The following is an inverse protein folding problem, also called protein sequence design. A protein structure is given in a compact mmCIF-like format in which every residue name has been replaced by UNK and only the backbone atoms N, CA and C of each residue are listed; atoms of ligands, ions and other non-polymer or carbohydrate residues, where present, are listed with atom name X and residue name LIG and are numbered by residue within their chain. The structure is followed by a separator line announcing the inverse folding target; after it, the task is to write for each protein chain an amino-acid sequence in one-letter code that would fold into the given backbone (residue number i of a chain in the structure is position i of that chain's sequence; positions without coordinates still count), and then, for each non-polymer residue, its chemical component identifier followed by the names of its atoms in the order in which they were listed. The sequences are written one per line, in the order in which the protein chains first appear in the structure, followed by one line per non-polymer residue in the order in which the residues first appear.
data_IF_572553416710
#
_entry.id   IF_572553416710
#
_cell.length_a   1.000
_cell.length_b   1.000
_cell.length_c   1.000
_cell.angle_alpha   90.00
_cell.angle_beta   90.00
_cell.angle_gamma   90.00
#
_symmetry.space_group_name_H-M   'P 1'
#
loop_
_entity.id
_entity.type
_entity.pdbx_description
1 polymer ?
#
# COMPACT_ATOMS: atom_id res chain seq x y z
N UNK A 1 30.00 -14.46 -4.16
CA UNK A 1 28.37 -14.34 -3.64
C UNK A 1 27.56 -13.84 -4.48
N UNK A 2 27.67 -12.77 -5.36
CA UNK A 2 26.96 -12.06 -6.31
C UNK A 2 26.59 -13.20 -7.36
N UNK A 3 27.21 -13.46 -7.96
CA UNK A 3 27.04 -14.76 -8.88
C UNK A 3 25.73 -15.47 -8.96
N UNK A 4 26.35 -16.34 -7.50
CA UNK A 4 25.19 -17.14 -7.09
C UNK A 4 23.79 -16.98 -6.80
N UNK A 5 23.86 -15.42 -6.11
CA UNK A 5 22.83 -14.57 -5.38
C UNK A 5 21.84 -14.16 -6.99
N UNK A 6 22.67 -14.18 -8.05
CA UNK A 6 22.00 -13.39 -9.80
C UNK A 6 21.26 -14.55 -10.13
N UNK A 7 22.13 -15.83 -9.91
CA UNK A 7 21.18 -17.15 -10.96
C UNK A 7 19.86 -17.47 -9.80
N UNK A 8 20.18 -16.86 -8.78
CA UNK A 8 18.83 -17.82 -7.84
C UNK A 8 17.32 -16.56 -8.00
N UNK A 9 18.42 -15.63 -8.23
CA UNK A 9 17.18 -14.16 -8.37
C UNK A 9 16.66 -14.30 -9.72
N UNK A 10 17.74 -14.81 -10.68
CA UNK A 10 17.15 -14.88 -12.57
C UNK A 10 15.83 -16.26 -12.09
N UNK A 11 16.13 -17.52 -11.78
CA UNK A 11 15.60 -18.13 -11.59
C UNK A 11 14.02 -18.35 -11.19
N UNK A 12 14.11 -17.40 -9.61
CA UNK A 12 12.97 -17.46 -9.33
C UNK A 12 12.05 -16.05 -9.79
N UNK A 13 13.00 -15.27 -10.37
CA UNK A 13 11.97 -13.89 -11.78
C UNK A 13 11.77 -15.05 -12.19
N UNK A 14 12.06 -15.86 -13.63
CA UNK A 14 11.60 -16.55 -14.43
C UNK A 14 10.71 -17.50 -14.18
N UNK A 15 10.82 -18.37 -12.51
CA UNK A 15 9.72 -19.23 -11.74
C UNK A 15 8.20 -18.35 -12.17
N UNK A 16 8.30 -17.15 -11.29
CA UNK A 16 7.25 -16.05 -11.28
C UNK A 16 6.26 -16.07 -12.74
N UNK A 17 7.37 -14.91 -13.39
CA UNK A 17 6.91 -14.90 -14.62
C UNK A 17 6.21 -15.83 -15.74
N UNK A 18 6.87 -17.62 -15.29
CA UNK A 18 5.96 -18.72 -15.95
C UNK A 18 4.04 -18.60 -15.87
N UNK A 19 3.68 -17.61 -14.35
CA UNK A 19 2.81 -17.70 -14.50
C UNK A 19 2.03 -17.18 -15.38
N UNK A 20 2.48 -16.02 -16.62
CA UNK A 20 1.77 -15.52 -17.43
C UNK A 20 1.58 -15.72 -18.67
N UNK A 21 2.33 -17.46 -18.89
CA UNK A 21 1.68 -18.18 -19.98
C UNK A 21 1.11 -19.55 -19.26
N UNK A 22 1.02 -20.41 -18.37
CA UNK A 22 -0.16 -21.25 -17.40
C UNK A 22 0.82 -21.29 -15.86
N UNK A 23 -0.13 -21.69 -15.17
CA UNK A 23 0.10 -22.36 -13.65
C UNK A 23 1.38 -23.75 -14.28
N UNK A 24 2.40 -23.70 -13.75
CA UNK A 24 3.29 -25.11 -14.24
C UNK A 24 3.99 -25.39 -12.74
N UNK A 25 4.50 -26.63 -12.44
CA UNK A 25 4.87 -27.19 -11.38
C UNK A 25 5.94 -26.45 -10.77
N UNK A 26 6.69 -25.83 -11.53
CA UNK A 26 7.91 -24.88 -11.39
C UNK A 26 7.42 -23.58 -10.82
N UNK A 27 5.93 -23.11 -11.46
CA UNK A 27 5.97 -21.70 -10.59
C UNK A 27 5.35 -22.04 -9.41
N UNK A 28 4.62 -22.92 -8.72
CA UNK A 28 3.94 -23.20 -7.73
C UNK A 28 4.75 -23.18 -6.14
N UNK A 29 6.27 -24.37 -6.89
CA UNK A 29 7.36 -24.15 -5.99
C UNK A 29 8.15 -23.10 -5.76
N UNK A 30 7.99 -22.26 -6.53
CA UNK A 30 8.79 -20.82 -6.59
C UNK A 30 7.79 -19.86 -5.39
N UNK A 31 6.45 -19.97 -6.15
CA UNK A 31 5.53 -18.97 -5.00
C UNK A 31 5.57 -19.74 -3.70
N UNK A 32 5.53 -21.12 -3.47
CA UNK A 32 6.09 -21.62 -2.20
C UNK A 32 6.99 -21.33 -1.29
N UNK A 33 7.68 -21.03 -2.07
CA UNK A 33 9.33 -20.70 -1.40
C UNK A 33 9.50 -19.28 -1.04
N UNK A 34 8.67 -18.38 -1.71
CA UNK A 34 8.29 -16.87 -2.18
C UNK A 34 7.50 -16.72 -0.50
N UNK A 35 6.49 -17.10 -0.65
CA UNK A 35 5.43 -16.80 0.59
C UNK A 35 6.52 -17.53 1.70
N UNK A 36 6.91 -18.37 1.58
CA UNK A 36 7.34 -19.19 3.04
C UNK A 36 8.75 -18.14 3.53
N UNK A 37 9.54 -17.37 2.71
CA UNK A 37 10.34 -16.68 2.51
C UNK A 37 9.68 -15.49 3.11
N UNK A 38 8.56 -14.81 2.57
CA UNK A 38 7.84 -13.55 3.62
C UNK A 38 7.26 -13.76 5.00
N UNK A 39 6.53 -15.56 4.91
CA UNK A 39 6.06 -15.70 6.47
C UNK A 39 7.71 -15.80 7.31
N UNK A 40 8.78 -16.50 7.01
CA UNK A 40 9.59 -16.72 7.55
C UNK A 40 9.92 -14.52 7.93
N UNK A 41 10.91 -13.95 7.13
CA UNK A 41 10.98 -12.38 8.06
C UNK A 41 9.71 -12.28 8.24
N UNK A 42 8.30 -12.34 8.35
CA UNK A 42 7.73 -11.77 9.41
C UNK A 42 7.93 -12.28 10.76
N UNK A 43 8.11 -13.53 10.76
CA UNK A 43 8.39 -14.13 11.95
C UNK A 43 9.76 -13.36 12.36
N UNK A 44 10.72 -13.22 12.25
CA UNK A 44 11.76 -12.46 12.42
C UNK A 44 11.87 -11.02 12.65
N UNK A 45 10.73 -10.33 12.22
CA UNK A 45 10.80 -9.11 12.42
C UNK A 45 9.79 -9.02 13.58
N UNK A 46 8.60 -9.66 13.15
CA UNK A 46 8.47 -10.14 15.16
C UNK A 46 8.76 -10.31 16.42
N UNK A 47 10.04 -11.06 15.87
CA UNK A 47 10.96 -11.70 17.06
C UNK A 47 11.85 -10.51 17.66
N UNK A 48 11.97 -9.33 16.18
CA UNK A 48 13.15 -8.60 17.19
C UNK A 48 12.67 -7.26 17.44
N UNK A 49 10.96 -7.09 17.11
CA UNK A 49 10.18 -6.48 18.01
C UNK A 49 10.10 -6.58 19.08
N UNK A 50 9.41 -8.07 19.16
CA UNK A 50 9.47 -8.31 20.54
C UNK A 50 10.62 -8.20 21.60
N UNK A 51 11.91 -8.37 20.96
CA UNK A 51 13.42 -7.89 21.50
C UNK A 51 13.38 -6.84 22.24
N UNK A 52 13.15 -5.84 20.64
CA UNK A 52 13.68 -4.87 21.26
C UNK A 52 12.68 -3.79 21.70
N UNK A 53 11.56 -4.13 21.92
CA UNK A 53 10.31 -3.49 22.87
C UNK A 53 9.82 -3.67 23.87
N UNK A 54 10.04 -5.12 24.38
CA UNK A 54 9.49 -5.64 25.96
C UNK A 54 11.27 -6.31 26.24
N UNK A 55 12.03 -7.19 25.27
CA UNK A 55 12.97 -7.33 26.63
C UNK A 55 13.98 -7.03 26.62
N UNK A 56 14.77 -6.28 25.62
CA UNK A 56 15.71 -5.55 26.27
C UNK A 56 15.64 -4.25 27.15
N UNK A 57 14.19 -3.76 27.37
CA UNK A 57 14.32 -2.57 28.17
C UNK A 57 13.42 -3.47 29.18
N UNK A 58 12.92 -4.30 29.80
CA UNK A 58 12.51 -5.27 30.95
C UNK A 58 14.09 -5.25 31.91
N UNK A 59 15.01 -5.66 30.79
CA UNK A 59 16.45 -5.78 31.61
C UNK A 59 16.83 -5.28 32.15
N UNK A 60 16.84 -3.40 31.29
CA UNK A 60 17.44 -2.05 31.50
C UNK A 60 16.28 -1.26 32.89
N UNK A 61 15.32 -2.26 33.68
CA UNK A 61 14.40 -2.09 34.78
C UNK A 61 12.85 -1.30 34.63
N UNK A 62 12.68 -1.06 33.06
CA UNK A 62 11.56 -0.12 32.96
C UNK A 62 10.71 -1.49 32.70
N UNK A 63 9.91 -1.64 34.30
CA UNK A 63 8.43 -2.42 34.57
C UNK A 63 7.76 -2.19 33.62
N UNK A 64 7.41 -0.72 33.46
CA UNK A 64 6.16 -0.18 32.65
C UNK A 64 5.98 -0.98 31.06
N UNK A 65 6.99 -1.54 30.48
CA UNK A 65 6.70 -2.65 28.98
C UNK A 65 6.47 -4.03 29.99
N UNK A 66 6.18 -4.27 30.80
CA UNK A 66 5.46 -5.57 31.11
C UNK A 66 3.78 -5.58 30.36
N UNK A 67 2.92 -4.70 30.42
CA UNK A 67 2.03 -4.27 30.12
C UNK A 67 1.67 -4.98 28.64
N UNK A 68 2.74 -4.32 27.63
CA UNK A 68 2.64 -4.56 26.35
C UNK A 68 3.11 -6.54 26.08
N UNK A 69 3.80 -6.85 26.99
CA UNK A 69 4.68 -8.20 27.18
C UNK A 69 3.34 -9.36 27.20
N UNK A 70 2.67 -8.80 28.88
CA UNK A 70 1.57 -9.35 28.79
C UNK A 70 0.12 -9.04 28.25
N UNK A 71 -0.10 -8.24 27.32
CA UNK A 71 -1.11 -8.06 26.05
C UNK A 71 -0.66 -8.62 25.00
N UNK A 72 0.37 -8.45 24.81
CA UNK A 72 1.21 -10.23 23.48
C UNK A 72 0.63 -11.40 24.10
N UNK A 73 1.20 -11.68 25.15
CA UNK A 73 0.94 -12.78 25.28
C UNK A 73 -0.49 -13.52 25.78
N UNK A 74 -1.36 -12.62 26.29
CA UNK A 74 -2.92 -12.60 25.86
C UNK A 74 -3.70 -12.72 24.48
N UNK A 75 -2.68 -12.39 23.57
CA UNK A 75 -2.94 -12.94 22.08
C UNK A 75 -2.97 -14.27 21.72
N UNK A 76 -1.83 -14.84 22.02
CA UNK A 76 -2.01 -16.48 21.72
C UNK A 76 -2.95 -17.49 22.55
N UNK A 77 -3.88 -16.98 24.01
CA UNK A 77 -4.95 -17.90 24.67
C UNK A 77 -5.64 -17.97 23.24
N UNK A 78 -5.58 -17.01 22.15
CA UNK A 78 -6.72 -17.22 21.12
C UNK A 78 -6.77 -18.87 20.81
N UNK A 79 -5.51 -19.74 20.66
CA UNK A 79 -5.38 -21.32 20.55
C UNK A 79 -6.24 -22.21 21.60
N UNK A 80 -6.55 -21.58 22.86
CA UNK A 80 -7.04 -22.44 23.63
C UNK A 80 -8.53 -22.14 23.96
N UNK A 81 -9.40 -23.10 23.38
CA UNK A 81 -10.87 -22.72 23.42
C UNK A 81 -11.60 -21.87 24.84
N UNK A 82 -11.25 -22.30 25.63
CA UNK A 82 -11.49 -21.88 26.72
C UNK A 82 -11.24 -20.49 27.07
N UNK A 83 -10.13 -19.78 26.74
CA UNK A 83 -9.26 -18.74 27.33
C UNK A 83 -9.15 -17.70 26.34
N UNK A 84 -10.32 -18.21 25.16
CA UNK A 84 -10.00 -17.52 23.57
C UNK A 84 -11.31 -16.10 23.87
N UNK A 85 -11.87 -15.54 24.97
CA UNK A 85 -12.10 -14.16 25.46
C UNK A 85 -11.17 -13.35 25.89
N UNK A 86 -9.73 -13.40 26.29
CA UNK A 86 -8.82 -12.70 26.74
C UNK A 86 -7.89 -12.48 25.56
N UNK A 87 -8.50 -12.78 24.47
CA UNK A 87 -7.59 -12.42 23.22
C UNK A 87 -8.35 -11.17 22.68
N UNK A 88 -9.60 -10.86 22.96
CA UNK A 88 -10.32 -9.93 22.47
C UNK A 88 -9.93 -8.79 23.00
N UNK A 89 -9.38 -8.51 24.42
CA UNK A 89 -8.90 -7.20 24.33
C UNK A 89 -7.49 -6.65 24.05
N UNK A 90 -6.66 -7.72 23.64
CA UNK A 90 -5.49 -7.05 22.71
C UNK A 90 -5.97 -6.84 21.35
N UNK A 91 -6.94 -7.62 20.58
CA UNK A 91 -7.40 -7.42 19.49
C UNK A 91 -8.28 -6.03 19.45
N UNK A 92 -9.03 -5.49 20.36
CA UNK A 92 -9.26 -4.28 20.81
C UNK A 92 -8.30 -3.15 20.58
N UNK A 93 -6.83 -3.28 21.15
CA UNK A 93 -6.12 -2.44 20.96
C UNK A 93 -5.47 -2.23 19.71
N UNK A 94 -5.45 -3.32 19.39
CA UNK A 94 -4.76 -3.73 17.78
C UNK A 94 -5.76 -2.85 16.27
N UNK A 95 -7.18 -2.62 16.96
CA UNK A 95 -8.05 -2.07 15.99
C UNK A 95 -8.04 -0.55 16.62
N UNK A 96 -7.84 -0.60 17.43
CA UNK A 96 -7.98 0.76 17.91
C UNK A 96 -6.31 1.73 17.33
N UNK A 97 -5.52 0.95 17.42
CA UNK A 97 -4.35 1.80 17.31
C UNK A 97 -4.56 2.08 15.92
N UNK A 98 -4.35 0.59 14.88
CA UNK A 98 -4.95 1.23 14.10
C UNK A 98 -5.53 1.64 12.99
N UNK A 99 -6.79 1.69 13.33
CA UNK A 99 -7.77 3.09 13.33
C UNK A 99 -7.54 4.30 13.30
N UNK A 100 -7.08 4.74 15.05
CA UNK A 100 -5.85 6.06 15.13
C UNK A 100 -5.34 6.51 14.32
N UNK A 101 -4.20 5.85 13.85
CA UNK A 101 -3.04 6.22 13.16
C UNK A 101 -3.92 6.10 11.45
N UNK A 102 -4.33 5.39 11.14
CA UNK A 102 -4.95 5.51 9.70
C UNK A 102 -5.64 6.83 9.75
N UNK A 103 -7.04 6.61 10.33
CA UNK A 103 -7.57 8.55 10.65
C UNK A 103 -6.87 9.95 10.73
N UNK A 104 -5.36 9.58 11.69
CA UNK A 104 -5.01 10.74 11.61
C UNK A 104 -4.26 11.18 10.29
N UNK A 105 -3.67 9.87 9.72
CA UNK A 105 -3.03 10.28 8.45
C UNK A 105 -3.82 9.99 7.10
N UNK A 106 -4.88 9.69 7.21
CA UNK A 106 -6.37 9.87 6.34
C UNK A 106 -6.73 10.71 6.27
N UNK A 107 -6.95 11.49 7.22
CA UNK A 107 -7.70 12.71 7.46
C UNK A 107 -6.72 14.01 6.92
N UNK A 108 -5.62 13.74 7.15
CA UNK A 108 -4.63 14.95 6.65
C UNK A 108 -4.23 15.03 5.71
N UNK A 109 -3.63 13.81 5.11
CA UNK A 109 -3.48 13.45 3.59
C UNK A 109 -4.99 13.62 2.63
N UNK A 110 -5.78 12.89 2.36
CA UNK A 110 -6.76 13.11 1.85
C UNK A 110 -7.79 13.96 2.17
N UNK A 111 -7.53 15.19 3.33
CA UNK A 111 -8.75 16.40 3.22
C UNK A 111 -8.19 17.28 3.37
N UNK A 112 -7.09 17.65 4.29
CA UNK A 112 -6.47 18.91 4.26
C UNK A 112 -5.44 19.13 3.69
N UNK A 113 -4.66 18.65 3.30
CA UNK A 113 -3.57 18.40 1.87
C UNK A 113 -4.18 18.51 0.64
N UNK A 114 -5.21 18.21 0.49
CA UNK A 114 -5.95 17.99 -0.50
C UNK A 114 -6.38 19.32 -0.91
N UNK A 115 -7.41 19.85 0.21
CA UNK A 115 -8.11 21.04 0.54
C UNK A 115 -6.77 22.19 0.10
N UNK A 116 -5.18 22.20 1.02
CA UNK A 116 -4.59 23.06 0.45
C UNK A 116 -3.68 22.87 -0.83
N UNK A 117 -3.78 22.29 -1.44
CA UNK A 117 -3.28 21.76 -3.33
C UNK A 117 -4.05 22.34 -3.79
N UNK A 118 -5.77 22.79 -2.92
CA UNK A 118 -6.35 23.54 -4.12
C UNK A 118 -6.55 25.20 -4.37
N UNK A 119 -5.76 25.90 -3.06
CA UNK A 119 -5.54 27.08 -2.60
C UNK A 119 -4.26 27.57 -2.77
N UNK A 120 -4.53 27.06 -4.76
CA UNK A 120 -3.03 27.87 -4.91
C UNK A 120 -3.43 29.06 -5.57
N UNK A 121 -2.33 30.18 -5.60
CA UNK A 121 -2.31 31.42 -6.68
C UNK A 121 -2.42 31.43 -8.25
N UNK A 122 -3.76 31.49 -9.07
CA UNK A 122 -3.90 31.90 -9.83
C UNK A 122 -2.97 32.38 -11.23
N UNK A 123 -1.76 32.23 -10.85
CA UNK A 123 -0.53 33.12 -11.59
C UNK A 123 -0.37 32.07 -12.86
N UNK A 124 -0.45 30.71 -12.65
CA UNK A 124 -0.14 29.63 -13.91
C UNK A 124 -0.77 29.25 -14.00
N UNK A 125 -0.69 28.48 -15.70
CA UNK A 125 -2.03 28.44 -16.25
C UNK A 125 -2.18 26.41 -15.25
N UNK A 126 -1.39 26.14 -14.62
CA UNK A 126 -1.85 24.74 -14.07
C UNK A 126 -2.66 24.83 -12.68
N UNK A 127 -2.22 26.02 -12.37
CA UNK A 127 -3.03 26.58 -10.84
C UNK A 127 -4.29 27.01 -11.34
N UNK A 128 -4.50 27.73 -12.40
CA UNK A 128 -5.85 27.74 -12.59
C UNK A 128 -6.84 26.66 -13.56
N UNK A 129 -5.89 25.64 -14.11
CA UNK A 129 -7.03 24.28 -14.56
C UNK A 129 -6.90 23.33 -13.47
N UNK A 130 -6.33 23.52 -12.01
CA UNK A 130 -6.69 22.36 -11.02
C UNK A 130 -7.71 23.36 -9.97
N UNK A 131 -7.58 24.83 -10.28
CA UNK A 131 -8.95 25.33 -9.05
C UNK A 131 -10.22 25.37 -10.10
N UNK A 132 -10.01 25.64 -11.57
CA UNK A 132 -11.25 25.51 -12.26
C UNK A 132 -11.96 24.25 -12.46
N UNK A 133 -10.53 23.03 -12.40
CA UNK A 133 -11.08 21.23 -12.41
C UNK A 133 -11.87 21.18 -11.68
N UNK A 134 -11.18 21.17 -10.50
CA UNK A 134 -11.96 21.01 -8.73
C UNK A 134 -13.10 21.89 -8.51
N UNK A 135 -13.48 23.08 -8.66
CA UNK A 135 -14.68 23.27 -9.05
C UNK A 135 -15.94 22.95 -10.18
N UNK A 136 -15.40 22.48 -11.24
CA UNK A 136 -16.17 22.03 -12.02
C UNK A 136 -16.88 20.26 -11.73
N UNK A 137 -15.89 19.77 -11.33
CA UNK A 137 -16.17 18.25 -10.28
C UNK A 137 -16.66 18.29 -9.19
N UNK A 138 -16.63 19.51 -8.73
CA UNK A 138 -17.48 19.88 -7.37
C UNK A 138 -18.77 19.83 -8.28
N UNK A 139 -19.37 20.97 -9.12
CA UNK A 139 -20.66 20.93 -9.52
C UNK A 139 -21.08 19.56 -10.04
N UNK A 140 -20.14 18.80 -10.79
CA UNK A 140 -21.02 17.75 -11.18
C UNK A 140 -21.53 16.61 -10.09
N UNK A 141 -20.57 16.33 -9.10
CA UNK A 141 -21.07 15.99 -7.91
C UNK A 141 -22.11 16.05 -7.25
N UNK A 142 -22.56 17.35 -6.59
CA UNK A 142 -22.76 18.37 -6.00
C UNK A 142 -24.79 18.34 -6.81
N UNK A 143 -24.45 18.80 -7.79
CA UNK A 143 -25.21 19.13 -9.00
C UNK A 143 -26.31 17.59 -9.73
N UNK A 144 -25.47 16.14 -9.45
CA UNK A 144 -26.23 15.28 -9.69
C UNK A 144 -27.62 14.78 -9.34
N UNK A 145 -27.89 15.73 -8.81
CA UNK A 145 -29.82 16.24 -8.29
C UNK A 145 -30.39 17.37 -9.60
N UNK A 146 -31.04 16.56 -10.11
CA UNK A 146 -31.62 17.70 -10.97
C UNK A 146 -32.10 19.19 -10.51
N UNK A 147 -31.13 19.92 -11.15
CA UNK A 147 -31.86 21.61 -11.47
C UNK A 147 -31.68 21.69 -12.97
N UNK A 148 -32.88 22.63 -12.86
CA UNK A 148 -33.59 22.83 -14.41
C UNK A 148 -32.42 24.12 -15.29
N UNK A 149 -31.25 24.32 -14.55
CA UNK A 149 -30.69 25.41 -14.96
C UNK A 149 -29.70 25.27 -16.31
N UNK A 150 -30.20 25.66 -17.63
CA UNK A 150 -28.55 25.54 -18.68
C UNK A 150 -27.59 25.21 -18.92
N UNK A 151 -26.82 26.88 -17.94
CA UNK A 151 -25.42 27.45 -17.25
C UNK A 151 -24.83 26.05 -16.55
N UNK A 152 -25.46 25.63 -15.79
CA UNK A 152 -24.68 24.88 -14.32
C UNK A 152 -24.96 23.26 -14.95
N UNK A 153 -25.90 22.84 -16.10
CA UNK A 153 -25.75 21.68 -16.76
C UNK A 153 -24.82 21.70 -17.47
N UNK A 154 -24.22 22.81 -18.18
CA UNK A 154 -22.87 22.95 -19.18
C UNK A 154 -21.84 22.72 -18.39
N UNK A 155 -21.41 23.15 -17.23
CA UNK A 155 -20.83 23.26 -16.78
C UNK A 155 -20.42 21.97 -15.60
N UNK A 156 -21.43 21.14 -15.12
CA UNK A 156 -21.55 19.08 -14.92
C UNK A 156 -21.20 18.32 -16.08
N UNK A 157 -21.16 18.95 -17.52
CA UNK A 157 -20.86 17.82 -18.42
C UNK A 157 -19.02 18.41 -18.14
N UNK A 158 -18.77 19.96 -18.32
CA UNK A 158 -17.16 19.74 -18.38
C UNK A 158 -16.70 19.15 -17.21
N UNK A 159 -17.16 19.37 -15.97
CA UNK A 159 -16.68 18.28 -14.59
C UNK A 159 -16.66 16.89 -14.87
N UNK A 160 -17.76 16.15 -15.58
CA UNK A 160 -17.02 14.77 -16.28
C UNK A 160 -16.62 14.53 -16.94
N UNK A 161 -16.17 15.01 -18.32
CA UNK A 161 -14.82 15.13 -19.24
C UNK A 161 -13.67 15.10 -17.94
N UNK A 162 -13.26 15.95 -17.09
CA UNK A 162 -11.88 16.25 -16.65
C UNK A 162 -11.96 14.94 -15.62
N UNK A 163 -13.19 14.63 -15.22
CA UNK A 163 -12.93 13.09 -13.85
C UNK A 163 -13.14 12.17 -15.04
N UNK A 164 -13.56 11.91 -16.67
CA UNK A 164 -12.46 11.35 -16.83
C UNK A 164 -11.31 11.10 -17.34
N UNK A 165 -10.45 12.05 -17.58
CA UNK A 165 -9.14 12.41 -18.21
C UNK A 165 -8.51 12.34 -16.84
N UNK A 166 -8.86 12.62 -15.50
CA UNK A 166 -8.21 12.60 -14.49
C UNK A 166 -8.44 11.11 -14.04
N UNK A 167 -9.28 10.06 -13.76
CA UNK A 167 -9.26 9.05 -14.29
C UNK A 167 -8.59 8.21 -15.08
N UNK A 168 -8.36 8.24 -16.13
CA UNK A 168 -7.44 8.27 -17.11
C UNK A 168 -6.06 8.30 -16.89
N UNK A 169 -5.77 9.20 -16.42
CA UNK A 169 -4.48 9.82 -15.96
C UNK A 169 -3.88 8.42 -14.55
N UNK A 170 -4.65 8.72 -13.96
CA UNK A 170 -5.22 7.59 -12.43
C UNK A 170 -4.67 6.19 -13.07
N UNK A 171 -5.03 5.77 -13.62
CA UNK A 171 -4.91 4.28 -14.41
C UNK A 171 -3.60 3.88 -15.46
N UNK A 172 -3.32 5.50 -15.69
CA UNK A 172 -1.93 4.99 -17.14
C UNK A 172 -0.61 5.12 -15.94
N UNK A 173 -1.14 5.93 -14.99
CA UNK A 173 0.27 5.73 -13.82
C UNK A 173 0.26 4.25 -13.29
N UNK A 174 -1.02 3.73 -12.67
CA UNK A 174 -0.72 2.52 -12.05
C UNK A 174 -0.50 1.84 -12.87
N UNK A 175 -0.64 1.79 -14.41
CA UNK A 175 -0.07 0.87 -15.53
C UNK A 175 1.19 0.86 -15.94
N UNK A 176 1.40 2.14 -16.16
CA UNK A 176 3.02 2.27 -16.06
C UNK A 176 3.94 2.22 -15.01
N UNK A 177 3.59 1.99 -13.48
CA UNK A 177 4.25 1.59 -12.20
C UNK A 177 4.33 0.10 -12.78
N UNK A 178 3.46 -0.70 -13.06
CA UNK A 178 3.17 -2.43 -13.35
C UNK A 178 4.55 -2.47 -14.65
N UNK A 179 4.18 -1.82 -15.66
CA UNK A 179 5.37 -1.65 -16.94
C UNK A 179 6.75 -1.90 -16.47
N UNK A 180 6.76 -0.73 -15.58
CA UNK A 180 8.52 -0.05 -15.22
C UNK A 180 8.83 -1.44 -14.28
N UNK A 181 8.14 -1.83 -13.28
CA UNK A 181 8.15 -2.84 -12.52
C UNK A 181 9.18 -4.39 -13.38
N UNK A 182 8.36 -4.47 -14.18
CA UNK A 182 8.05 -5.56 -15.59
C UNK A 182 9.72 -5.49 -16.28
N UNK A 183 9.79 -4.36 -16.79
CA UNK A 183 11.12 -3.54 -17.50
C UNK A 183 12.20 -3.70 -16.70
N UNK A 184 12.20 -3.17 -15.34
CA UNK A 184 13.46 -3.59 -14.35
C UNK A 184 13.77 -4.58 -14.23
N UNK A 185 12.71 -5.82 -14.04
CA UNK A 185 13.22 -7.76 -14.31
C UNK A 185 13.24 -8.18 -15.41
N UNK A 186 13.25 -7.39 -17.24
CA UNK A 186 13.70 -7.79 -17.76
C UNK A 186 14.92 -7.75 -18.22
N UNK A 187 15.58 -6.22 -17.54
CA UNK A 187 16.72 -5.50 -17.43
C UNK A 187 17.39 -6.41 -16.86
N UNK A 188 17.07 -6.78 -15.71
CA UNK A 188 18.16 -7.79 -14.65
C UNK A 188 18.28 -9.03 -15.42
N UNK A 189 17.02 -9.94 -16.43
CA UNK A 189 17.30 -11.14 -16.57
C UNK A 189 18.45 -10.95 -18.01
N UNK A 190 18.28 -9.89 -18.93
CA UNK A 190 18.90 -9.77 -20.08
C UNK A 190 20.54 -9.14 -19.61
N UNK A 191 20.61 -8.21 -18.62
CA UNK A 191 21.52 -7.42 -18.04
C UNK A 191 22.33 -8.14 -17.39
N UNK A 192 22.18 -7.90 -16.11
CA UNK A 192 22.82 -8.60 -14.92
C UNK A 192 22.83 -9.92 -14.93
N UNK A 193 22.26 -10.67 -15.25
CA UNK A 193 22.67 -12.09 -15.74
C UNK A 193 23.02 -12.56 -17.04
N UNK A 194 22.51 -12.41 -17.75
CA UNK A 194 22.87 -13.06 -19.61
C UNK A 194 23.54 -12.13 -20.03
N UNK A 195 24.15 -10.81 -19.29
CA UNK A 195 25.07 -10.02 -20.28
C UNK A 195 24.84 -9.55 -21.40
N UNK A 196 23.64 -10.10 -21.89
CA UNK A 196 23.51 -9.76 -23.37
C UNK A 196 23.10 -7.90 -23.65
N UNK A 197 22.69 -7.28 -22.60
CA UNK A 197 22.59 -5.99 -22.84
C UNK A 197 23.31 -5.42 -21.76
N UNK A 198 24.46 -4.36 -22.29
CA UNK A 198 25.27 -3.79 -20.74
C UNK A 198 24.43 -2.72 -20.73
#
# INVERSE_FOLDING_TARGET
MEMLGTWVAALGTLGLMSFAIKENPFYRFVEHVYVGIGAAHSVVLGWESLKTTAITPIGNGDLKKIIPLVVGLMLYTRFIKGAMWMSRYPLAMLVGIGTGLTIKGTIGAQIIDQVKATMVPLTSLDNIVIVFGVLSVLMFFYFTRKNTNKVFNASSKVGRYIMMIAFGALFGNAVMGRMSLMIGRVQFLLGEWLGLIG
#
